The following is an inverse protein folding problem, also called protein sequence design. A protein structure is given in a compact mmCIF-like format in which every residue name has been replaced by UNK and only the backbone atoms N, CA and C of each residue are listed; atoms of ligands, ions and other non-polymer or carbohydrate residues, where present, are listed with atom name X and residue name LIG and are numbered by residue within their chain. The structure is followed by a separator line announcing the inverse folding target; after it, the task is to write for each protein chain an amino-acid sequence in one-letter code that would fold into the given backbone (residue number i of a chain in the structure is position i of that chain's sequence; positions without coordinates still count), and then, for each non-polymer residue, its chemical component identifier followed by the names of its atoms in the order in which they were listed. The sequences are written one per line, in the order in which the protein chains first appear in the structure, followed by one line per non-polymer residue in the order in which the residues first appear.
data_IF_383563702678
#
_entry.id   IF_383563702678
#
_cell.length_a   1.000
_cell.length_b   1.000
_cell.length_c   1.000
_cell.angle_alpha   90.00
_cell.angle_beta   90.00
_cell.angle_gamma   90.00
#
_symmetry.space_group_name_H-M   'P 1'
#
loop_
_entity.id
_entity.type
_entity.pdbx_description
1 polymer ?
#
# COMPACT_ATOMS: atom_id res chain seq x y z
N UNK A 1 1.06 8.39 8.96
CA UNK A 1 0.20 7.04 8.63
C UNK A 1 -0.02 6.30 10.13
N UNK A 2 -1.24 5.52 9.86
CA UNK A 2 -1.43 4.98 11.03
C UNK A 2 -2.03 3.29 10.89
N UNK A 3 -1.12 2.35 10.89
CA UNK A 3 -1.39 1.16 10.63
C UNK A 3 -2.24 -0.05 12.00
N UNK A 4 -3.19 -0.84 11.66
CA UNK A 4 -4.37 -1.55 11.90
C UNK A 4 -3.98 -2.72 11.33
N UNK A 5 -3.38 -3.39 12.68
CA UNK A 5 -3.27 -5.23 12.52
C UNK A 5 -3.92 -5.88 13.56
N UNK A 6 -5.20 -6.69 12.86
CA UNK A 6 -6.42 -7.46 13.11
C UNK A 6 -5.91 -8.84 12.93
N UNK A 7 -6.03 -9.71 13.91
CA UNK A 7 -5.52 -11.31 14.23
C UNK A 7 -6.45 -11.97 13.25
N UNK A 8 -6.92 -13.31 13.45
CA UNK A 8 -7.69 -14.18 12.65
C UNK A 8 -9.05 -13.43 12.71
N UNK A 9 -9.60 -12.24 12.23
CA UNK A 9 -10.90 -11.69 12.02
C UNK A 9 -11.99 -12.84 11.51
N UNK A 10 -13.29 -12.62 12.22
CA UNK A 10 -14.38 -13.43 11.59
C UNK A 10 -14.61 -12.55 10.04
N UNK A 11 -14.50 -13.00 9.01
CA UNK A 11 -15.41 -13.18 7.72
C UNK A 11 -15.58 -11.66 7.75
N UNK A 12 -14.71 -11.03 7.38
CA UNK A 12 -15.38 -9.14 6.72
C UNK A 12 -14.75 -8.76 5.98
N UNK A 13 -15.41 -8.28 4.82
CA UNK A 13 -14.38 -7.71 3.95
C UNK A 13 -13.64 -6.37 4.37
N UNK A 14 -12.41 -6.32 3.47
CA UNK A 14 -11.56 -5.24 4.02
C UNK A 14 -11.61 -3.93 3.86
N UNK A 15 -13.19 -4.22 2.90
CA UNK A 15 -14.33 -2.66 3.31
C UNK A 15 -15.17 -2.18 4.26
N UNK A 16 -15.50 -3.31 5.37
CA UNK A 16 -15.85 -3.47 6.21
C UNK A 16 -14.59 -3.08 7.70
N UNK A 17 -13.75 -3.72 7.50
CA UNK A 17 -12.38 -3.59 8.12
C UNK A 17 -11.62 -2.07 8.56
N UNK A 18 -12.07 -1.91 7.43
CA UNK A 18 -11.14 0.05 6.58
C UNK A 18 -12.74 1.06 7.23
N UNK A 19 -13.93 0.52 7.17
CA UNK A 19 -14.95 1.96 7.88
C UNK A 19 -14.86 1.44 9.51
N UNK A 20 -14.75 0.67 10.25
CA UNK A 20 -13.96 0.23 11.53
C UNK A 20 -12.86 1.15 11.91
N UNK A 21 -12.37 0.84 11.22
CA UNK A 21 -10.84 1.68 11.18
C UNK A 21 -10.98 2.93 11.76
N UNK A 22 -11.33 3.17 10.58
CA UNK A 22 -11.80 4.80 10.16
C UNK A 22 -12.74 5.67 11.48
N UNK A 23 -13.91 4.59 11.94
CA UNK A 23 -15.06 5.50 12.51
C UNK A 23 -15.17 6.76 13.01
N UNK A 24 -15.66 6.58 11.14
CA UNK A 24 -16.40 8.35 10.55
C UNK A 24 -17.53 7.84 9.93
N UNK A 25 -18.33 8.53 10.16
CA UNK A 25 -19.62 8.53 9.60
C UNK A 25 -19.86 9.31 8.66
N UNK A 26 -19.27 9.69 8.02
CA UNK A 26 -19.27 10.78 6.74
C UNK A 26 -18.51 10.07 5.50
N UNK A 27 -17.40 9.05 6.38
CA UNK A 27 -16.24 8.35 4.93
C UNK A 27 -17.37 7.19 4.33
N UNK A 28 -17.36 7.33 2.96
CA UNK A 28 -17.69 6.26 2.03
C UNK A 28 -16.77 5.62 1.47
N UNK A 29 -16.62 4.11 2.22
CA UNK A 29 -15.90 3.00 1.86
C UNK A 29 -16.28 2.01 1.30
N UNK A 30 -15.72 1.64 -0.03
CA UNK A 30 -16.12 1.32 -1.07
C UNK A 30 -14.72 0.41 -2.34
N UNK A 31 -14.67 -0.64 -2.68
CA UNK A 31 -13.76 -0.80 -4.07
C UNK A 31 -14.03 0.05 -4.89
N UNK A 32 -13.03 0.34 -5.81
CA UNK A 32 -13.57 0.52 -6.92
C UNK A 32 -12.39 0.38 -8.06
N UNK A 33 -11.93 -0.96 -9.21
CA UNK A 33 -10.98 -1.04 -9.77
C UNK A 33 -10.96 0.04 -10.73
N UNK A 34 -10.04 0.50 -10.66
CA UNK A 34 -9.16 1.89 -11.60
C UNK A 34 -9.56 1.22 -13.41
N UNK A 35 -9.32 0.31 -13.82
CA UNK A 35 -9.74 -0.10 -15.26
C UNK A 35 -10.74 -0.68 -15.41
N UNK A 36 -11.66 -1.25 -14.60
CA UNK A 36 -13.22 -1.55 -15.31
C UNK A 36 -14.79 -0.76 -14.40
N UNK A 37 -14.06 0.08 -13.47
CA UNK A 37 -14.67 0.72 -12.69
C UNK A 37 -15.81 0.09 -11.69
N UNK A 38 -15.34 -1.46 -11.58
CA UNK A 38 -16.18 -2.21 -10.93
C UNK A 38 -15.89 -2.32 -9.08
N UNK A 39 -17.03 -2.26 -8.14
CA UNK A 39 -17.17 -2.67 -6.79
C UNK A 39 -16.68 -4.12 -6.33
N UNK A 40 -16.45 -5.34 -6.89
CA UNK A 40 -16.33 -6.61 -6.18
C UNK A 40 -14.46 -6.86 -6.20
N UNK A 41 -13.67 -5.86 -7.08
CA UNK A 41 -12.56 -5.86 -7.41
C UNK A 41 -11.64 -4.88 -7.28
N UNK A 42 -10.51 -4.77 -6.77
CA UNK A 42 -9.82 -3.59 -6.95
C UNK A 42 -9.17 -3.13 -5.49
N UNK A 43 -8.79 -2.04 -5.35
CA UNK A 43 -7.85 -1.61 -3.61
C UNK A 43 -9.45 -0.90 -3.19
N UNK A 44 -9.56 -0.92 -1.94
CA UNK A 44 -10.13 -0.03 -1.11
C UNK A 44 -10.06 1.23 -1.32
N UNK A 45 -11.02 2.25 -1.25
CA UNK A 45 -11.13 3.86 -1.55
C UNK A 45 -11.60 4.20 -0.14
N UNK A 46 -11.67 5.38 0.65
CA UNK A 46 -12.21 6.35 1.45
C UNK A 46 -12.52 7.43 0.80
N UNK A 47 -13.72 7.96 0.69
CA UNK A 47 -13.94 9.60 0.39
C UNK A 47 -14.87 9.88 1.44
N UNK A 48 -15.12 11.30 1.03
CA UNK A 48 -15.86 11.96 2.00
C UNK A 48 -15.36 12.40 3.63
N UNK A 49 -13.80 12.59 3.30
CA UNK A 49 -13.09 12.69 4.65
C UNK A 49 -12.00 13.76 4.01
N UNK A 50 -11.43 14.77 4.76
CA UNK A 50 -10.58 16.10 4.58
C UNK A 50 -10.00 16.15 6.08
N UNK A 51 -8.64 16.04 5.77
CA UNK A 51 -8.01 16.07 4.14
C UNK A 51 -8.00 14.73 3.62
N UNK A 52 -7.84 14.55 2.18
CA UNK A 52 -7.69 13.01 1.74
C UNK A 52 -7.23 11.92 2.34
N UNK A 53 -7.89 10.76 2.30
CA UNK A 53 -7.21 9.30 3.00
C UNK A 53 -7.19 8.75 1.92
N UNK A 54 -5.40 8.33 2.09
CA UNK A 54 -5.42 6.92 1.37
C UNK A 54 -4.66 5.16 2.32
N UNK A 55 -6.00 4.47 1.69
CA UNK A 55 -5.66 3.22 2.14
C UNK A 55 -5.15 2.13 1.32
N UNK A 56 -5.17 1.15 2.25
CA UNK A 56 -4.47 0.21 1.63
C UNK A 56 -4.43 -1.42 2.65
N UNK A 57 -5.16 -2.44 2.23
CA UNK A 57 -5.40 -3.19 2.57
C UNK A 57 -4.82 -4.91 2.34
N UNK A 58 -4.30 -5.86 3.22
CA UNK A 58 -3.84 -7.32 3.20
C UNK A 58 -4.67 -7.60 3.80
N UNK A 59 -4.83 -9.03 3.44
CA UNK A 59 -5.27 -10.10 4.20
C UNK A 59 -4.42 -11.82 3.95
N UNK A 60 -4.39 -12.02 5.26
CA UNK A 60 -3.77 -13.76 5.58
C UNK A 60 -4.99 -14.03 5.92
N UNK A 61 -5.03 -15.68 6.06
CA UNK A 61 -5.85 -16.57 6.76
C UNK A 61 -5.95 -16.34 8.55
N UNK A 62 -4.93 -15.39 9.47
CA UNK A 62 -4.46 -15.32 10.34
C UNK A 62 -4.30 -13.96 10.58
N UNK A 63 -4.71 -12.98 9.82
CA UNK A 63 -4.10 -11.86 10.18
C UNK A 63 -4.73 -10.67 8.82
N UNK A 64 -5.21 -9.16 9.03
CA UNK A 64 -5.57 -8.56 8.20
C UNK A 64 -4.99 -7.50 8.69
N UNK A 65 -3.90 -6.92 7.89
CA UNK A 65 -3.78 -5.24 8.04
C UNK A 65 -4.29 -4.36 7.27
N UNK A 66 -5.04 -3.42 7.50
CA UNK A 66 -5.09 -2.19 7.10
C UNK A 66 -4.22 -0.95 7.50
N UNK A 67 -3.93 0.27 6.65
CA UNK A 67 -3.12 1.14 6.34
C UNK A 67 -3.92 2.43 5.88
N UNK A 68 -3.71 3.30 7.15
CA UNK A 68 -4.34 4.49 6.39
C UNK A 68 -3.47 5.76 6.48
N UNK A 69 -3.40 6.50 5.34
CA UNK A 69 -2.41 7.69 5.56
C UNK A 69 -2.81 8.87 4.85
N UNK A 70 -2.63 10.54 5.27
CA UNK A 70 -3.08 11.32 4.85
C UNK A 70 -1.88 12.03 4.06
N UNK A 71 -0.56 11.57 4.83
CA UNK A 71 0.25 12.20 3.84
C UNK A 71 0.65 11.83 2.58
N UNK A 72 0.66 10.61 2.12
CA UNK A 72 0.55 9.99 0.97
C UNK A 72 -0.18 8.86 0.20
N UNK A 73 0.39 8.27 -1.23
CA UNK A 73 -0.07 6.45 -1.24
C UNK A 73 0.07 5.76 -0.30
N UNK A 74 -0.04 4.89 -0.39
CA UNK A 74 0.53 3.39 0.63
C UNK A 74 0.11 2.72 0.50
N UNK A 75 0.67 1.54 0.16
CA UNK A 75 0.21 -0.45 0.36
C UNK A 75 0.88 -0.95 1.06
N UNK A 76 -0.23 -2.08 1.44
CA UNK A 76 0.45 -3.09 2.22
C UNK A 76 0.70 -4.45 1.57
N UNK A 77 1.40 -5.05 2.23
CA UNK A 77 1.23 -6.42 1.83
C UNK A 77 1.89 -7.65 3.16
N UNK A 78 1.04 -9.03 3.05
CA UNK A 78 1.37 -9.65 4.53
C UNK A 78 1.21 -11.22 3.91
N UNK A 79 2.36 -11.82 4.13
CA UNK A 79 2.56 -13.43 3.95
C UNK A 79 2.79 -14.10 5.23
N UNK A 80 1.83 -15.32 5.72
CA UNK A 80 2.58 -16.07 6.01
C UNK A 80 3.61 -16.85 6.16
N UNK A 81 4.90 -17.09 7.52
CA UNK A 81 6.39 -17.55 7.05
C UNK A 81 6.06 -18.63 7.02
N UNK A 82 5.23 -19.44 7.23
CA UNK A 82 4.95 -20.88 6.66
C UNK A 82 5.22 -21.42 5.40
N UNK A 83 5.20 -20.30 4.11
CA UNK A 83 4.39 -20.57 2.42
C UNK A 83 6.76 -20.45 2.05
N UNK A 84 7.55 -19.57 2.76
CA UNK A 84 8.37 -20.11 1.61
C UNK A 84 10.07 -19.68 2.99
N UNK A 85 10.47 -19.67 2.59
CA UNK A 85 11.73 -18.67 3.12
C UNK A 85 11.49 -17.07 3.25
N UNK A 86 11.92 -17.02 4.84
CA UNK A 86 11.52 -15.49 4.84
C UNK A 86 12.51 -14.29 4.13
N UNK A 87 13.32 -14.41 3.41
CA UNK A 87 14.42 -13.71 2.41
C UNK A 87 13.39 -13.77 1.60
N UNK A 88 12.57 -14.61 0.81
CA UNK A 88 11.49 -14.15 -0.07
C UNK A 88 10.39 -14.02 0.03
N UNK A 89 9.98 -14.09 1.12
CA UNK A 89 8.66 -13.47 1.47
C UNK A 89 9.12 -11.94 1.62
N UNK A 90 10.25 -11.55 2.59
CA UNK A 90 10.40 -10.34 3.09
C UNK A 90 10.38 -9.95 1.51
N UNK A 91 11.25 -10.06 0.31
CA UNK A 91 11.06 -9.60 -0.93
C UNK A 91 10.01 -9.53 -1.73
N UNK A 92 8.61 -9.80 -1.42
CA UNK A 92 7.68 -10.13 -1.90
C UNK A 92 6.89 -9.55 -1.81
N UNK A 93 6.37 -9.60 -0.54
CA UNK A 93 5.68 -8.42 0.63
C UNK A 93 6.40 -7.01 0.28
N UNK A 94 7.36 -6.57 0.16
CA UNK A 94 7.84 -5.56 -0.02
C UNK A 94 7.72 -4.77 -1.34
N UNK A 95 8.08 -5.99 -2.67
CA UNK A 95 7.52 -5.76 -4.02
C UNK A 95 6.03 -5.66 -4.08
N UNK A 96 5.17 -6.35 -3.77
CA UNK A 96 3.55 -6.17 -3.19
C UNK A 96 3.01 -5.06 -2.77
N UNK A 97 3.58 -4.15 -1.65
CA UNK A 97 3.37 -3.43 -1.06
C UNK A 97 3.69 -2.26 -1.68
N UNK A 98 4.84 -2.53 -2.80
CA UNK A 98 5.08 -1.03 -3.57
C UNK A 98 4.90 -0.83 -4.70
N UNK A 99 4.09 -1.81 -5.20
CA UNK A 99 3.35 -2.08 -6.32
C UNK A 99 1.71 -1.22 -6.27
N UNK A 100 1.64 -1.87 -4.46
CA UNK A 100 -0.26 -1.45 -3.94
C UNK A 100 0.11 0.28 -3.88
N UNK A 101 1.07 0.50 -3.43
CA UNK A 101 1.04 2.12 -3.31
C UNK A 101 1.49 3.06 -4.49
N UNK A 102 1.94 2.34 -5.42
CA UNK A 102 1.32 3.50 -7.23
C UNK A 102 0.15 3.17 -7.46
N UNK A 103 -0.39 2.62 -6.76
CA UNK A 103 -2.04 2.20 -7.27
C UNK A 103 -2.33 1.23 -8.56
N UNK A 104 -0.97 1.00 -8.93
CA UNK A 104 -1.36 -0.21 -10.14
C UNK A 104 -1.17 -1.89 -9.84
N UNK A 105 -0.69 -2.24 -8.92
CA UNK A 105 -0.33 -3.72 -8.38
C UNK A 105 0.07 -4.21 -9.30
N UNK A 106 -0.45 -5.14 -9.34
CA UNK A 106 0.08 -6.30 -10.79
C UNK A 106 -0.46 -6.23 -11.90
N UNK A 107 -0.80 -4.90 -12.47
CA UNK A 107 -0.38 -4.10 -13.96
C UNK A 107 0.67 -4.14 -14.15
N UNK A 108 1.33 -3.50 -13.02
CA UNK A 108 3.47 -3.67 -12.87
C UNK A 108 3.55 -4.94 -12.86
N UNK A 109 4.99 -5.10 -13.66
CA UNK A 109 5.30 -6.56 -13.91
C UNK A 109 6.63 -6.45 -12.30
N UNK A 110 6.15 -7.37 -10.92
CA UNK A 110 6.87 -7.32 -9.68
C UNK A 110 7.95 -7.36 -10.18
N UNK A 111 8.97 -8.43 -11.30
CA UNK A 111 10.45 -8.15 -11.58
C UNK A 111 10.99 -7.16 -12.19
N UNK A 112 9.88 -5.91 -12.35
CA UNK A 112 11.15 -4.58 -12.76
C UNK A 112 10.63 -3.61 -11.41
N UNK A 113 10.70 -4.34 -10.23
CA UNK A 113 10.87 -3.43 -9.40
C UNK A 113 12.32 -3.70 -8.55
N UNK A 114 13.17 -2.60 -8.40
CA UNK A 114 14.48 -2.63 -8.34
C UNK A 114 14.60 -1.64 -6.76
N UNK A 115 15.77 -2.42 -5.95
CA UNK A 115 15.84 -2.28 -4.36
C UNK A 115 16.93 -0.71 -4.69
N UNK A 116 16.86 -0.15 -4.23
CA UNK A 116 17.82 1.51 -4.60
C UNK A 116 18.85 1.32 -3.37
N UNK A 117 18.20 0.91 -1.89
CA UNK A 117 18.94 1.22 -0.60
C UNK A 117 18.53 0.15 0.11
N UNK A 118 18.88 -0.32 1.45
CA UNK A 118 18.33 -0.91 2.68
C UNK A 118 18.56 -2.80 2.01
N UNK A 119 18.09 -3.20 2.98
CA UNK A 119 17.85 -4.58 2.63
C UNK A 119 16.00 -5.68 2.34
N UNK A 120 15.96 -6.46 1.68
CA UNK A 120 14.23 -6.96 1.59
C UNK A 120 13.95 -7.44 2.85
N UNK A 121 15.18 -7.76 3.53
CA UNK A 121 14.44 -8.39 4.78
C UNK A 121 14.35 -7.12 5.98
N UNK A 122 15.13 -5.88 5.51
CA UNK A 122 15.09 -4.48 6.25
C UNK A 122 14.06 -3.87 6.10
N UNK A 123 14.16 -2.55 5.95
CA UNK A 123 13.64 -1.48 5.92
C UNK A 123 14.31 -1.06 4.43
N UNK A 124 13.67 -0.63 3.60
CA UNK A 124 14.17 -0.61 1.85
C UNK A 124 13.78 0.91 1.06
N UNK A 125 14.50 1.36 0.08
CA UNK A 125 13.72 2.04 -0.83
C UNK A 125 13.62 1.33 -1.88
N UNK A 126 12.66 1.00 -2.63
CA UNK A 126 12.34 0.92 -3.75
C UNK A 126 12.23 1.60 -5.04
N UNK A 127 12.55 1.16 -6.40
CA UNK A 127 11.80 1.89 -7.66
C UNK A 127 10.85 1.14 -8.06
N UNK A 128 9.87 1.75 -8.14
CA UNK A 128 8.56 1.03 -9.09
C UNK A 128 8.37 1.43 -10.64
N UNK A 129 8.53 0.98 -11.93
CA UNK A 129 8.31 1.57 -12.82
C UNK A 129 6.76 2.63 -12.97
N UNK A 130 7.05 3.48 -13.62
CA UNK A 130 5.42 4.22 -13.86
C UNK A 130 5.59 4.82 -15.20
N UNK A 131 4.21 5.12 -15.50
CA UNK A 131 4.25 5.69 -16.77
C UNK A 131 4.96 6.60 -17.48
N UNK A 132 5.15 7.45 -16.87
CA UNK A 132 6.09 8.51 -17.15
C UNK A 132 7.41 8.73 -16.45
N UNK A 133 7.78 8.62 -14.97
CA UNK A 133 8.61 8.39 -14.73
C UNK A 133 8.86 7.38 -13.52
N UNK A 134 9.72 6.72 -13.18
CA UNK A 134 9.37 5.63 -12.08
C UNK A 134 9.21 6.33 -10.70
N UNK A 135 8.57 5.32 -9.82
CA UNK A 135 8.35 6.16 -8.71
C UNK A 135 9.19 5.71 -7.42
N UNK A 136 9.54 6.46 -6.42
CA UNK A 136 9.92 5.84 -5.05
C UNK A 136 9.46 5.24 -4.12
N UNK A 137 9.57 4.50 -3.30
CA UNK A 137 8.54 4.06 -2.26
C UNK A 137 9.64 3.89 -0.90
N UNK A 138 9.46 4.61 -0.32
CA UNK A 138 9.81 4.19 0.92
C UNK A 138 9.05 2.64 1.46
N UNK A 139 9.77 1.31 2.02
CA UNK A 139 8.55 0.29 2.51
C UNK A 139 9.53 -0.16 3.94
N UNK A 140 8.80 -0.41 4.84
CA UNK A 140 9.19 -0.56 6.08
C UNK A 140 8.70 -2.07 6.49
N UNK A 141 9.42 -2.50 7.44
CA UNK A 141 8.64 -3.75 8.37
C UNK A 141 7.42 -3.63 9.09
N UNK A 142 6.91 -4.22 9.31
CA UNK A 142 5.09 -4.18 10.59
C UNK A 142 5.70 -5.62 11.04
N UNK A 143 5.67 -5.53 12.50
CA UNK A 143 5.27 -6.93 13.29
C UNK A 143 3.82 -7.14 13.33
N UNK A 144 3.58 -8.20 12.52
CA UNK A 144 2.93 -9.22 12.79
C UNK A 144 3.51 -10.49 13.30
N UNK A 145 2.60 -11.16 14.40
CA UNK A 145 3.23 -12.33 14.37
C UNK A 145 2.93 -13.83 13.43
N UNK A 146 3.84 -14.42 13.23
CA UNK A 146 3.90 -15.39 11.98
C UNK A 146 4.19 -15.22 10.90
N UNK A 147 4.08 -13.75 10.12
CA UNK A 147 4.01 -13.20 9.03
C UNK A 147 5.22 -12.05 8.58
N UNK A 148 5.40 -12.44 7.63
CA UNK A 148 5.93 -10.92 6.68
C UNK A 148 5.38 -9.86 6.48
N UNK A 149 5.27 -9.19 6.76
CA UNK A 149 4.69 -7.57 6.75
C UNK A 149 5.19 -6.57 6.33
N UNK A 150 5.18 -5.67 4.95
CA UNK A 150 5.32 -4.80 4.68
C UNK A 150 4.27 -3.61 4.65
N UNK A 151 5.05 -2.30 4.94
CA UNK A 151 4.41 -1.03 4.85
C UNK A 151 5.03 -0.33 3.46
N UNK A 152 4.50 0.62 2.70
CA UNK A 152 5.05 0.94 1.54
C UNK A 152 4.66 2.57 1.33
N UNK A 153 5.22 3.47 1.15
CA UNK A 153 4.68 4.82 1.42
C UNK A 153 5.27 5.40 0.35
N UNK A 154 4.24 5.84 -0.57
CA UNK A 154 5.14 6.56 -2.01
C UNK A 154 5.75 7.68 -1.59
N UNK A 155 6.78 8.15 -2.18
CA UNK A 155 7.93 9.41 -2.08
C UNK A 155 7.23 10.33 -2.92
N UNK A 156 6.91 11.30 -2.61
CA UNK A 156 6.54 12.63 -3.51
C UNK A 156 7.56 12.84 -4.53
N UNK A 157 7.62 12.72 -5.44
CA UNK A 157 8.98 13.63 -6.38
C UNK A 157 8.99 14.95 -6.04
N UNK A 158 10.42 15.37 -5.58
CA UNK A 158 10.64 16.57 -5.43
C UNK A 158 10.27 17.53 -6.26
N UNK A 159 9.21 18.38 -6.14
CA UNK A 159 8.90 18.93 -7.09
C UNK A 159 9.45 19.29 -8.78
N UNK A 160 9.23 18.93 -9.84
CA UNK A 160 9.56 19.80 -10.70
C UNK A 160 9.03 21.51 -10.42
N UNK A 161 10.28 22.40 -10.24
CA UNK A 161 9.97 23.20 -9.55
C UNK A 161 8.94 24.31 -10.30
N UNK A 162 7.77 24.99 -9.30
CA UNK A 162 6.82 25.64 -9.93
C UNK A 162 7.68 26.19 -11.18
N UNK A 163 7.53 26.92 -11.90
CA UNK A 163 7.54 27.21 -13.48
C UNK A 163 6.64 28.46 -13.01
N UNK A 164 6.96 29.15 -12.18
CA UNK A 164 6.34 30.83 -12.77
C UNK A 164 6.46 31.43 -13.97
N UNK A 165 5.44 31.38 -14.64
CA UNK A 165 5.47 31.83 -16.25
C UNK A 165 6.27 33.35 -15.51
N UNK A 166 7.11 33.82 -15.84
CA UNK A 166 7.74 35.56 -15.94
C UNK A 166 6.86 35.70 -17.33
N UNK A 167 6.02 36.55 -16.45
CA UNK A 167 5.02 37.72 -17.62
C UNK A 167 6.26 38.56 -17.73
N UNK A 168 6.53 38.79 -19.36
CA UNK A 168 7.23 40.05 -20.01
C UNK A 168 6.46 39.84 -21.18
#
# INVERSE_FOLDING_TARGET
MRIVVLGATPQGSGVALVRDALASPVARVTRLCPRCGSSRHGPVIATGVTPRLWVSVSHSPQATVVVLDTAGPVGVDIEPLDRADAAVLGQWTATEAALKATGRGLADDPDSVRLLEGDWAGDCLLEVPGPATPYRVRVTRVDVAGHAARVAQLIPALGAGRHTPRSG
#
